data_IF_109962861860
#
_entry.id   IF_109962861860
#
_cell.length_a   1.000
_cell.length_b   1.000
_cell.length_c   1.000
_cell.angle_alpha   90.00
_cell.angle_beta   90.00
_cell.angle_gamma   90.00
#
_symmetry.space_group_name_H-M   'P 1'
#
loop_
_entity.id
_entity.type
_entity.pdbx_description
1 polymer ?
#
# COMPACT_ATOMS: atom_id res chain seq x y z
N UNK A 1 -0.75 13.90 -18.45
CA UNK A 1 -0.60 12.35 -17.93
C UNK A 1 -1.64 11.17 -18.24
N UNK A 2 -1.42 9.97 -18.57
CA UNK A 2 -2.36 9.16 -18.48
C UNK A 2 -2.92 9.06 -16.99
N UNK A 3 -4.06 8.44 -16.35
CA UNK A 3 -4.52 8.42 -15.00
C UNK A 3 -3.80 7.59 -14.21
N UNK A 4 -3.45 6.69 -14.66
CA UNK A 4 -2.65 5.33 -14.46
C UNK A 4 -1.05 5.92 -13.89
N UNK A 5 -0.31 6.51 -14.52
CA UNK A 5 0.83 6.90 -14.66
C UNK A 5 0.78 8.23 -13.59
N UNK A 6 -0.26 8.41 -13.31
CA UNK A 6 -0.39 9.91 -12.92
C UNK A 6 -1.15 9.28 -11.13
N UNK A 7 -1.57 8.05 -10.98
CA UNK A 7 -1.49 7.30 -9.68
C UNK A 7 0.02 6.89 -9.24
N UNK A 8 0.37 6.01 -9.76
CA UNK A 8 2.06 5.79 -9.84
C UNK A 8 3.05 6.88 -9.51
N UNK A 9 2.74 7.77 -10.24
CA UNK A 9 3.68 9.43 -9.79
C UNK A 9 3.36 9.50 -8.47
N UNK A 10 2.10 10.24 -8.00
CA UNK A 10 1.74 10.27 -6.70
C UNK A 10 1.19 9.41 -5.68
N UNK A 11 1.52 8.01 -5.57
CA UNK A 11 2.08 6.84 -4.91
C UNK A 11 2.97 6.99 -4.81
N UNK A 12 4.38 7.60 -5.51
CA UNK A 12 5.58 7.62 -4.95
C UNK A 12 6.19 8.84 -3.58
N UNK A 13 5.01 9.66 -3.97
CA UNK A 13 4.93 10.58 -2.90
C UNK A 13 4.36 10.27 -1.44
N UNK A 14 3.41 9.32 -1.57
CA UNK A 14 2.32 9.00 -0.65
C UNK A 14 3.43 7.93 0.16
N UNK A 15 4.03 6.64 -0.69
CA UNK A 15 5.32 5.83 -0.11
C UNK A 15 6.46 6.48 0.54
N UNK A 16 6.49 7.68 0.18
CA UNK A 16 7.84 8.25 0.96
C UNK A 16 7.41 8.40 2.42
N UNK A 17 6.40 8.59 2.89
CA UNK A 17 5.55 8.87 3.99
C UNK A 17 5.04 7.65 4.85
N UNK A 18 4.89 6.22 4.11
CA UNK A 18 4.60 4.87 4.65
C UNK A 18 5.55 4.49 4.73
N UNK A 19 6.44 3.92 3.64
CA UNK A 19 7.65 2.79 3.58
C UNK A 19 8.73 3.14 4.57
N UNK A 20 9.37 4.28 4.96
CA UNK A 20 10.65 4.34 5.20
C UNK A 20 10.28 3.22 7.03
N UNK A 21 9.06 3.70 7.79
CA UNK A 21 8.47 3.24 9.07
C UNK A 21 8.22 1.85 9.20
N UNK A 22 7.91 0.70 8.27
CA UNK A 22 7.85 -0.48 8.52
C UNK A 22 9.26 -0.95 7.83
N UNK A 23 9.91 -0.36 6.94
CA UNK A 23 11.15 -1.08 6.60
C UNK A 23 12.45 -0.83 7.88
N UNK A 24 12.13 0.58 8.77
CA UNK A 24 12.68 0.48 9.54
C UNK A 24 12.63 -0.52 10.98
N UNK A 25 11.67 -0.36 10.87
CA UNK A 25 10.74 -1.70 12.34
C UNK A 25 11.03 -2.77 11.90
N UNK A 26 11.09 -3.59 10.24
CA UNK A 26 11.55 -4.29 10.37
C UNK A 26 13.16 -4.94 10.85
N UNK A 27 13.76 -3.78 10.05
CA UNK A 27 15.21 -4.24 9.68
C UNK A 27 16.38 -3.95 11.13
N UNK A 28 15.47 -2.72 12.30
CA UNK A 28 16.36 -2.37 13.55
C UNK A 28 16.12 -3.82 14.50
N UNK A 29 15.03 -4.72 14.07
CA UNK A 29 14.92 -5.70 15.06
C UNK A 29 15.20 -7.09 14.32
N UNK A 30 16.13 -7.43 13.24
CA UNK A 30 16.62 -8.45 12.70
C UNK A 30 15.19 -8.95 12.30
N UNK A 31 13.94 -8.39 11.73
CA UNK A 31 12.81 -9.25 11.63
C UNK A 31 12.00 -9.15 12.87
N UNK A 32 12.64 -9.26 13.90
CA UNK A 32 11.83 -9.36 15.35
C UNK A 32 10.28 -8.83 15.59
N UNK A 33 10.84 -7.52 14.59
CA UNK A 33 9.55 -6.60 15.01
C UNK A 33 8.52 -6.52 13.72
N UNK A 34 8.76 -7.80 13.08
CA UNK A 34 7.06 -8.52 11.66
C UNK A 34 5.98 -7.43 12.43
N UNK A 35 5.58 -7.95 13.43
CA UNK A 35 4.23 -7.15 14.00
C UNK A 35 3.93 -5.53 13.78
N UNK A 36 5.00 -4.61 14.43
CA UNK A 36 4.82 -3.47 14.22
C UNK A 36 5.82 -3.00 12.89
N UNK A 37 6.36 -3.73 11.85
CA UNK A 37 6.39 -3.10 10.63
C UNK A 37 5.04 -3.62 9.85
N UNK A 38 3.91 -4.45 10.06
CA UNK A 38 2.68 -4.77 9.67
C UNK A 38 1.76 -3.51 10.03
N UNK A 39 1.61 -3.45 11.59
CA UNK A 39 1.14 -2.42 12.28
C UNK A 39 1.29 -0.91 11.71
N UNK A 40 2.56 -0.84 11.72
CA UNK A 40 2.90 0.79 11.60
C UNK A 40 2.21 0.70 9.68
N UNK A 41 2.89 -0.42 8.29
CA UNK A 41 2.40 0.03 7.63
C UNK A 41 0.63 -0.06 7.57
N UNK A 42 0.25 -0.58 8.21
CA UNK A 42 -1.58 -0.55 7.89
C UNK A 42 -1.96 0.68 8.65
N UNK A 43 -1.55 1.01 9.37
CA UNK A 43 -1.95 2.24 9.58
C UNK A 43 -1.51 3.97 9.15
N UNK A 44 -0.08 3.36 8.32
CA UNK A 44 -0.24 4.45 7.53
C UNK A 44 -0.29 4.27 5.99
N UNK A 45 -0.57 3.36 5.41
CA UNK A 45 -1.25 3.17 4.10
C UNK A 45 -2.85 3.16 3.72
N UNK A 46 -3.40 3.64 5.23
CA UNK A 46 -4.92 4.32 5.54
C UNK A 46 -4.54 5.91 5.89
N UNK A 47 -3.64 6.15 6.61
CA UNK A 47 -3.77 7.52 7.26
C UNK A 47 -3.07 8.64 5.70
N UNK A 48 -2.28 7.91 5.31
CA UNK A 48 -1.82 8.73 5.00
C UNK A 48 -2.55 9.31 3.27
N UNK A 49 -3.14 8.16 2.35
CA UNK A 49 -3.96 8.63 1.41
C UNK A 49 -5.03 8.72 2.23
N UNK A 50 -5.75 8.59 3.27
CA UNK A 50 -6.87 8.83 3.43
C UNK A 50 -6.82 10.86 4.07
N UNK A 51 -5.54 10.83 4.06
CA UNK A 51 -5.21 12.44 4.30
C UNK A 51 -5.34 13.52 3.12
N UNK A 52 -4.30 12.44 2.41
CA UNK A 52 -4.27 13.08 0.38
C UNK A 52 -5.63 13.34 -0.04
N UNK A 53 -6.39 12.50 -0.08
CA UNK A 53 -7.80 12.22 -0.36
C UNK A 53 -8.92 13.24 0.22
N UNK A 54 -8.36 14.00 1.32
CA UNK A 54 -9.36 14.69 1.83
C UNK A 54 -8.84 16.19 1.15
N UNK A 55 -8.05 16.76 0.68
CA UNK A 55 -7.43 17.74 -0.31
C UNK A 55 -8.38 17.86 -1.56
N UNK A 56 -9.22 19.21 -1.45
CA UNK A 56 -9.60 19.57 -2.80
C UNK A 56 -8.67 19.43 -4.17
N UNK A 57 -7.24 19.57 -3.69
CA UNK A 57 -5.96 19.13 -4.98
C UNK A 57 -5.57 17.58 -5.02
N UNK A 58 -6.22 17.32 -4.22
CA UNK A 58 -5.70 15.63 -4.66
C UNK A 58 -7.11 15.03 -5.97
N UNK A 59 -6.24 15.63 -6.87
CA UNK A 59 -6.83 14.81 -8.16
C UNK A 59 -6.42 13.98 -9.32
N UNK A 60 -7.21 13.74 -9.87
CA UNK A 60 -6.11 12.23 -10.75
C UNK A 60 -6.76 12.23 -12.04
N UNK A 61 -5.59 11.95 -12.99
CA UNK A 61 -5.86 12.02 -14.86
C UNK A 61 -5.92 13.14 -15.23
N UNK A 62 -6.50 13.11 -15.87
CA UNK A 62 -6.83 14.97 -17.40
C UNK A 62 -8.06 14.85 -16.96
N UNK A 63 -8.57 14.66 -16.41
CA UNK A 63 -10.61 15.35 -15.95
C UNK A 63 -10.24 15.35 -14.46
N UNK A 64 -9.39 15.70 -13.23
CA UNK A 64 -9.06 16.25 -12.36
C UNK A 64 -9.84 15.56 -11.73
N UNK A 65 -9.75 14.36 -11.48
CA UNK A 65 -11.32 13.30 -11.01
C UNK A 65 -10.60 13.29 -9.17
N UNK A 66 -11.63 13.61 -8.60
CA UNK A 66 -11.68 13.63 -7.34
C UNK A 66 -11.90 11.76 -6.75
N UNK A 67 -11.09 11.40 -6.20
CA UNK A 67 -11.31 9.98 -5.57
C UNK A 67 -12.41 9.77 -4.05
N UNK A 68 -13.45 9.21 -3.78
CA UNK A 68 -13.70 8.82 -3.05
C UNK A 68 -13.24 8.67 -1.67
N UNK A 69 -13.21 8.91 -0.75
CA UNK A 69 -12.71 8.82 0.58
C UNK A 69 -13.02 7.07 1.01
N UNK A 70 -14.49 7.52 0.96
CA UNK A 70 -15.22 6.09 1.47
C UNK A 70 -14.82 4.85 0.81
N UNK A 71 -15.11 5.40 -0.74
CA UNK A 71 -14.06 4.33 -1.82
C UNK A 71 -12.97 3.25 -1.29
N UNK A 72 -12.29 4.17 -0.83
CA UNK A 72 -10.39 4.35 -0.61
C UNK A 72 -10.52 3.07 0.79
N UNK A 73 -11.36 3.99 1.54
CA UNK A 73 -11.72 2.64 3.11
C UNK A 73 -12.30 1.41 3.08
N UNK A 74 -13.61 1.35 1.90
CA UNK A 74 -13.52 0.04 1.59
C UNK A 74 -12.50 -0.96 1.13
N UNK A 75 -11.93 -0.50 -0.30
CA UNK A 75 -10.93 -0.74 -0.93
C UNK A 75 -9.37 -1.59 -0.05
N UNK A 76 -9.08 -0.25 1.29
CA UNK A 76 -8.63 -1.04 1.78
C UNK A 76 -8.71 -1.89 3.39
N UNK A 77 -9.75 -1.55 3.73
CA UNK A 77 -10.29 -2.88 4.29
C UNK A 77 -10.34 -4.39 3.88
N UNK A 78 -10.77 -4.17 2.35
CA UNK A 78 -10.74 -5.67 1.90
C UNK A 78 -9.26 -5.64 1.14
N UNK A 79 -8.06 -5.07 0.97
CA UNK A 79 -7.07 -5.41 0.99
C UNK A 79 -6.44 -6.05 1.84
N UNK A 80 -6.56 -5.81 3.29
CA UNK A 80 -6.24 -5.62 4.58
C UNK A 80 -6.51 -7.21 5.36
N UNK A 81 -7.97 -7.62 4.32
CA UNK A 81 -8.50 -8.76 5.17
C UNK A 81 -7.72 -9.74 4.03
N UNK A 82 -8.09 -9.19 2.88
CA UNK A 82 -7.54 -10.60 1.68
C UNK A 82 -6.15 -10.84 2.45
N UNK A 83 -5.07 -10.19 2.63
CA UNK A 83 -3.96 -10.23 2.84
C UNK A 83 -3.48 -10.92 4.13
N UNK A 84 -4.45 -10.68 4.94
CA UNK A 84 -4.83 -11.21 6.72
C UNK A 84 -4.94 -12.55 5.87
N UNK A 85 -5.93 -12.99 5.40
CA UNK A 85 -6.48 -14.31 5.44
C UNK A 85 -5.40 -14.91 4.30
N UNK A 86 -4.95 -14.77 3.26
CA UNK A 86 -3.41 -15.40 2.52
C UNK A 86 -2.52 -15.52 3.80
N UNK A 87 -1.98 -14.81 4.13
CA UNK A 87 -1.04 -14.80 5.53
C UNK A 87 -1.17 -15.59 6.51
N UNK A 88 -2.37 -15.85 6.95
CA UNK A 88 -3.13 -17.40 7.89
C UNK A 88 -2.90 -18.76 6.68
N UNK A 89 -3.43 -18.86 5.74
CA UNK A 89 -3.75 -19.69 5.38
C UNK A 89 -2.05 -20.07 4.49
N UNK A 90 -1.63 -19.46 4.23
CA UNK A 90 0.02 -19.65 3.54
C UNK A 90 0.54 -20.24 4.20
N UNK A 91 0.73 -20.08 5.86
CA UNK A 91 1.80 -19.62 6.80
C UNK A 91 3.18 -20.07 6.52
N UNK A 92 2.70 -21.93 6.47
CA UNK A 92 3.34 -23.29 6.37
C UNK A 92 4.67 -22.68 5.00
N UNK A 93 4.18 -22.29 3.99
CA UNK A 93 4.83 -22.19 2.65
C UNK A 93 5.34 -21.21 2.47
N UNK A 94 5.23 -19.81 3.19
CA UNK A 94 5.94 -19.00 3.67
C UNK A 94 7.12 -18.64 4.30
N UNK A 95 7.50 -19.23 5.53
CA UNK A 95 8.20 -19.98 5.97
C UNK A 95 9.40 -20.32 5.47
N UNK A 96 9.08 -21.71 4.86
CA UNK A 96 10.04 -22.32 3.86
C UNK A 96 10.73 -21.74 2.40
N UNK A 97 10.77 -20.46 1.83
CA UNK A 97 11.24 -19.63 0.69
C UNK A 97 12.13 -19.01 1.09
N UNK A 98 12.84 -19.25 -0.29
CA UNK A 98 14.32 -18.74 -0.19
C UNK A 98 14.50 -17.72 0.47
N UNK A 99 13.22 -17.13 -0.13
CA UNK A 99 13.17 -15.66 0.51
C UNK A 99 14.12 -14.99 1.87
N UNK A 100 13.89 -15.90 2.45
CA UNK A 100 14.30 -15.54 3.90
C UNK A 100 15.78 -15.78 4.02
N UNK A 101 16.65 -16.27 3.43
CA UNK A 101 18.31 -16.59 3.11
C UNK A 101 18.38 -15.41 2.37
N UNK A 102 18.05 -14.41 2.00
CA UNK A 102 18.38 -13.28 0.90
C UNK A 102 19.08 -12.50 1.80
N UNK A 103 20.22 -11.66 1.06
CA UNK A 103 20.91 -10.47 2.35
C UNK A 103 19.78 -9.30 2.40
N UNK A 104 19.74 -8.89 3.15
CA UNK A 104 18.94 -7.92 4.31
C UNK A 104 18.60 -6.68 2.84
N UNK A 105 19.72 -6.26 2.74
CA UNK A 105 19.22 -5.52 1.55
C UNK A 105 18.33 -5.88 1.04
N UNK A 106 18.32 -6.77 -0.10
CA UNK A 106 17.39 -8.02 -1.10
C UNK A 106 16.41 -7.63 -0.53
N UNK A 107 16.06 -8.35 0.74
CA UNK A 107 14.67 -8.83 1.52
C UNK A 107 13.71 -7.39 1.73
N UNK A 108 14.55 -5.90 1.56
CA UNK A 108 14.04 -4.45 1.96
C UNK A 108 13.47 -4.12 0.71
N UNK A 109 14.35 -4.07 -0.43
CA UNK A 109 14.04 -4.03 -1.78
C UNK A 109 12.33 -4.62 -2.44
N UNK A 110 12.31 -5.93 -2.06
CA UNK A 110 10.85 -6.28 -2.19
C UNK A 110 10.18 -5.90 -1.51
N UNK A 111 10.23 -5.74 -0.28
CA UNK A 111 9.35 -4.73 0.81
C UNK A 111 8.63 -4.01 0.65
N UNK A 112 9.82 -2.79 0.09
CA UNK A 112 9.56 -1.52 -1.06
C UNK A 112 8.55 -1.64 -1.87
N UNK A 113 9.09 -2.59 -3.40
CA UNK A 113 8.34 -2.85 -3.90
C UNK A 113 6.68 -3.39 -3.65
N UNK A 114 6.61 -4.21 -2.51
CA UNK A 114 5.71 -5.05 -1.90
C UNK A 114 4.48 -3.79 -1.34
N UNK A 115 4.97 -2.90 -0.52
CA UNK A 115 4.27 -1.85 -0.30
C UNK A 115 3.52 -0.80 -0.97
N UNK A 116 4.63 -0.20 -1.68
CA UNK A 116 4.69 0.27 -3.18
C UNK A 116 3.40 -0.11 -3.86
N UNK A 117 3.59 -1.38 -4.66
CA UNK A 117 2.42 -1.79 -5.96
C UNK A 117 1.29 -1.89 -4.93
N UNK A 118 1.71 -1.98 -3.33
CA UNK A 118 0.18 -2.44 -2.63
C UNK A 118 -0.79 -0.98 -2.40
N UNK A 119 -0.08 0.28 -2.14
CA UNK A 119 -1.06 1.79 -2.63
C UNK A 119 -1.39 1.67 -3.90
N UNK A 120 -0.18 1.24 -4.93
CA UNK A 120 -0.69 1.95 -6.25
C UNK A 120 -2.29 1.29 -6.40
N UNK A 121 -2.29 -0.24 -5.94
CA UNK A 121 -3.40 -0.94 -6.35
C UNK A 121 -4.42 -0.47 -6.09
N UNK A 122 -4.28 -0.23 -4.61
CA UNK A 122 -5.99 0.25 -3.90
C UNK A 122 -6.20 1.53 -4.24
N UNK A 123 -5.30 2.63 -4.70
CA UNK A 123 -6.04 3.90 -5.70
C UNK A 123 -6.33 3.75 -7.12
N UNK A 124 -5.53 2.69 -7.67
CA UNK A 124 -6.45 2.33 -9.40
C UNK A 124 -7.89 1.52 -8.79
N UNK A 125 -8.24 0.63 -8.16
CA UNK A 125 -8.97 0.06 -7.84
C UNK A 125 -9.77 0.92 -7.26
N UNK A 126 -9.51 1.84 -6.40
CA UNK A 126 -10.35 3.06 -5.77
C UNK A 126 -11.14 3.78 -6.69
N UNK A 127 -9.92 4.33 -8.02
CA UNK A 127 -10.42 4.68 -9.13
C UNK A 127 -11.42 4.02 -10.27
N UNK A 128 -10.90 2.96 -10.05
CA UNK A 128 -11.86 2.39 -11.08
C UNK A 128 -13.37 2.15 -10.38
N UNK A 129 -13.71 2.23 -9.11
CA UNK A 129 -14.85 2.35 -8.68
C UNK A 129 -15.43 3.47 -8.34
N UNK A 130 -14.66 4.40 -8.55
CA UNK A 130 -15.36 5.98 -8.30
C UNK A 130 -15.75 6.50 -9.31
N UNK A 131 -15.02 5.90 -10.91
CA UNK A 131 -15.44 6.24 -12.28
C UNK A 131 -16.79 5.06 -12.34
N UNK A 132 -16.96 4.26 -12.05
CA UNK A 132 -18.20 3.83 -12.61
C UNK A 132 -19.44 3.93 -12.19
N UNK A 133 -18.85 4.81 -10.56
CA UNK A 133 -20.69 5.36 -9.98
C UNK A 133 -20.93 6.97 -10.19
N UNK A 134 -20.50 7.26 -11.58
CA UNK A 134 -21.03 8.91 -11.97
C UNK A 134 -21.19 8.43 -13.83
N UNK A 135 -21.68 7.31 -13.67
CA UNK A 135 -21.88 6.63 -15.37
C UNK A 135 -23.64 6.33 -15.38
#
# INVERSE_FOLDING_TARGET
MSWWRDIIRQSIFLCFFIVPIPIGAYTIHNGSSATVAVISYALLSLGIPFAYLSRPEAVFGRQEYTLSRNAFVGVWIIVVLLLSIIAWSQRSMWQTLPFWEWSTIGRDIVWIVVMYGGVVGMLIVTYLLSRRGKG
#
